data_IF_041014114330
#
_entry.id   IF_041014114330
#
_cell.length_a   1.000
_cell.length_b   1.000
_cell.length_c   1.000
_cell.angle_alpha   90.00
_cell.angle_beta   90.00
_cell.angle_gamma   90.00
#
_symmetry.space_group_name_H-M   'P 1'
#
loop_
_entity.id
_entity.type
_entity.pdbx_description
1 polymer ?
#
# COMPACT_ATOMS: atom_id res chain seq x y z
N UNK A 1 27.98 8.32 -84.21
CA UNK A 1 29.04 6.84 -84.25
C UNK A 1 29.57 6.66 -82.82
N UNK A 2 28.49 5.55 -82.36
CA UNK A 2 28.57 4.42 -82.61
C UNK A 2 27.84 3.19 -81.64
N UNK A 3 26.58 2.33 -82.12
CA UNK A 3 25.42 1.83 -81.57
C UNK A 3 26.11 0.61 -80.52
N UNK A 4 25.07 -0.04 -80.67
CA UNK A 4 24.68 -0.71 -79.40
C UNK A 4 25.27 -2.62 -79.20
N UNK A 5 25.44 -2.65 -77.95
CA UNK A 5 25.21 -4.10 -78.29
C UNK A 5 24.54 -4.74 -76.73
N UNK A 6 23.47 -5.48 -77.11
CA UNK A 6 22.62 -6.03 -76.28
C UNK A 6 23.15 -7.85 -76.51
N UNK A 7 22.71 -8.29 -75.76
CA UNK A 7 22.62 -9.51 -74.27
C UNK A 7 23.41 -10.57 -74.57
N UNK A 8 23.42 -11.77 -73.60
CA UNK A 8 22.46 -12.75 -73.47
C UNK A 8 21.46 -12.70 -71.99
N UNK A 9 20.50 -13.64 -72.71
CA UNK A 9 19.33 -14.32 -71.86
C UNK A 9 20.21 -15.12 -71.06
N UNK A 10 19.37 -15.87 -70.03
CA UNK A 10 18.78 -17.07 -69.37
C UNK A 10 20.07 -18.01 -68.46
N UNK A 11 19.17 -17.36 -67.11
CA UNK A 11 19.30 -19.52 -66.45
C UNK A 11 18.50 -18.75 -65.37
N UNK A 12 17.57 -19.92 -64.97
CA UNK A 12 16.53 -20.59 -64.25
C UNK A 12 17.18 -20.66 -62.53
N UNK A 13 16.75 -20.02 -61.81
CA UNK A 13 17.10 -20.31 -60.30
C UNK A 13 16.15 -20.15 -58.95
N UNK A 14 15.58 -21.19 -58.89
CA UNK A 14 14.78 -21.33 -57.91
C UNK A 14 14.43 -20.23 -56.59
N UNK A 15 13.34 -20.36 -56.48
CA UNK A 15 12.32 -19.83 -55.77
C UNK A 15 12.73 -20.34 -54.45
N UNK A 16 13.07 -20.14 -53.00
CA UNK A 16 12.99 -20.92 -51.77
C UNK A 16 11.80 -21.10 -51.07
N UNK A 17 11.62 -22.07 -51.56
CA UNK A 17 10.28 -22.67 -50.44
C UNK A 17 9.67 -21.72 -49.63
N UNK A 18 8.52 -21.24 -50.07
CA UNK A 18 7.37 -20.91 -49.09
C UNK A 18 7.43 -21.80 -47.97
N UNK A 19 7.73 -21.00 -46.89
CA UNK A 19 7.62 -22.11 -45.15
C UNK A 19 5.92 -21.97 -45.22
N UNK A 20 5.31 -22.86 -45.09
CA UNK A 20 4.01 -23.12 -44.77
C UNK A 20 3.41 -22.19 -43.20
N UNK A 21 2.90 -20.97 -43.43
CA UNK A 21 2.50 -20.88 -41.94
C UNK A 21 1.48 -21.40 -41.44
N UNK A 22 1.85 -21.95 -40.82
CA UNK A 22 1.47 -23.28 -39.57
C UNK A 22 0.04 -22.16 -39.07
N UNK A 23 -1.08 -22.33 -39.35
CA UNK A 23 -2.53 -22.04 -38.77
C UNK A 23 -2.64 -23.01 -37.46
N UNK A 24 -1.92 -22.52 -36.28
CA UNK A 24 -2.98 -22.59 -34.88
C UNK A 24 -3.05 -21.44 -34.03
N UNK A 25 -3.66 -20.91 -34.02
CA UNK A 25 -4.21 -20.06 -33.13
C UNK A 25 -4.17 -20.16 -31.37
N UNK A 26 -2.86 -20.99 -31.14
CA UNK A 26 -2.96 -21.41 -30.02
C UNK A 26 -1.54 -20.99 -29.12
N UNK A 27 -1.39 -19.85 -28.78
CA UNK A 27 -0.14 -18.77 -28.31
C UNK A 27 -1.00 -17.91 -27.53
N UNK A 28 -1.83 -18.24 -26.82
CA UNK A 28 -2.21 -17.48 -25.46
C UNK A 28 -2.81 -17.83 -24.26
N UNK A 29 -2.36 -19.05 -23.71
CA UNK A 29 -2.82 -19.63 -22.62
C UNK A 29 -1.66 -19.07 -21.46
N UNK A 30 -0.51 -19.41 -21.72
CA UNK A 30 0.91 -19.57 -20.68
C UNK A 30 0.80 -18.09 -19.99
N UNK A 31 1.00 -17.15 -20.62
CA UNK A 31 1.26 -15.60 -20.21
C UNK A 31 -0.17 -15.15 -19.26
N UNK A 32 -1.65 -15.76 -19.49
CA UNK A 32 -2.43 -15.36 -18.71
C UNK A 32 -2.60 -16.29 -17.48
N UNK A 33 -2.01 -17.56 -17.39
CA UNK A 33 -2.32 -18.20 -16.55
C UNK A 33 -1.39 -18.09 -15.52
N UNK A 34 0.47 -17.87 -16.20
CA UNK A 34 1.13 -17.16 -15.03
C UNK A 34 0.84 -16.10 -14.44
N UNK A 35 0.07 -15.44 -15.18
CA UNK A 35 -0.03 -14.01 -14.24
C UNK A 35 -1.11 -14.41 -13.37
N UNK A 36 -2.22 -15.16 -13.27
CA UNK A 36 -3.04 -15.85 -12.47
C UNK A 36 -2.44 -16.07 -11.42
N UNK A 37 -1.40 -17.33 -11.52
CA UNK A 37 -0.47 -17.97 -10.48
C UNK A 37 0.03 -16.60 -9.93
N UNK A 38 0.79 -16.08 -10.49
CA UNK A 38 1.73 -14.84 -9.79
C UNK A 38 0.58 -14.52 -9.03
N UNK A 39 -0.58 -13.55 -9.05
CA UNK A 39 -1.51 -13.01 -8.27
C UNK A 39 -2.15 -13.74 -7.50
N UNK A 40 -2.08 -15.04 -7.56
CA UNK A 40 -2.56 -16.05 -6.44
C UNK A 40 -1.81 -16.46 -5.32
N UNK A 41 -0.60 -16.35 -5.43
CA UNK A 41 0.78 -16.61 -4.96
C UNK A 41 1.27 -15.15 -4.11
N UNK A 42 0.80 -13.94 -5.11
CA UNK A 42 1.28 -12.85 -3.80
C UNK A 42 -0.48 -12.48 -3.07
N UNK A 43 -1.45 -13.08 -3.58
CA UNK A 43 -2.58 -12.99 -2.39
C UNK A 43 -2.66 -13.66 -1.05
N UNK A 44 -1.92 -14.91 -1.31
CA UNK A 44 -1.63 -16.15 -0.42
C UNK A 44 0.09 -15.68 0.28
N UNK A 45 0.54 -14.74 -0.29
CA UNK A 45 1.81 -14.26 0.80
C UNK A 45 1.43 -13.48 1.39
N UNK A 46 0.16 -11.94 1.19
CA UNK A 46 -0.19 -11.20 1.81
C UNK A 46 -1.14 -11.85 2.75
N UNK A 47 -1.83 -12.75 2.79
CA UNK A 47 -2.66 -13.44 3.33
C UNK A 47 -1.57 -13.94 4.63
N UNK A 48 -0.45 -14.42 4.28
CA UNK A 48 0.44 -15.70 5.33
C UNK A 48 1.17 -14.42 5.93
N UNK A 49 1.50 -13.14 5.77
CA UNK A 49 1.88 -11.96 6.19
C UNK A 49 0.67 -11.38 7.47
N UNK A 50 -0.37 -11.56 7.12
CA UNK A 50 -1.38 -10.84 7.63
C UNK A 50 -1.72 -11.54 8.86
N UNK A 51 -1.89 -12.91 8.80
CA UNK A 51 -2.24 -14.14 9.40
C UNK A 51 -1.90 -13.95 10.75
N UNK A 52 -0.31 -13.78 11.26
CA UNK A 52 0.33 -14.03 12.41
C UNK A 52 -0.49 -13.18 13.47
N UNK A 53 -0.67 -11.78 12.64
CA UNK A 53 -1.02 -10.58 13.00
C UNK A 53 -2.62 -10.45 13.74
N UNK A 54 -3.25 -11.01 12.66
CA UNK A 54 -5.17 -11.36 13.19
C UNK A 54 -5.08 -12.66 14.22
N UNK A 55 -3.77 -13.67 14.20
CA UNK A 55 -4.18 -14.48 15.33
C UNK A 55 -4.05 -13.94 16.24
N UNK A 56 -2.59 -13.26 16.30
CA UNK A 56 -2.30 -12.58 17.62
C UNK A 56 -3.33 -12.03 18.53
N UNK A 57 -4.38 -11.17 17.58
CA UNK A 57 -4.94 -10.03 17.55
C UNK A 57 -6.04 -11.24 18.32
N UNK A 58 -6.41 -12.40 17.76
CA UNK A 58 -7.56 -13.20 18.51
C UNK A 58 -7.35 -14.05 19.33
N UNK A 59 -6.39 -13.96 19.56
CA UNK A 59 -5.62 -14.76 20.93
C UNK A 59 -6.04 -13.65 22.26
N UNK A 60 -5.95 -12.21 21.86
CA UNK A 60 -5.85 -11.39 22.61
C UNK A 60 -7.46 -11.30 23.35
N UNK A 61 -7.98 -10.93 22.02
CA UNK A 61 -9.41 -11.07 22.40
C UNK A 61 -10.25 -12.14 23.07
N UNK A 62 -9.81 -13.45 22.49
CA UNK A 62 -10.30 -14.37 23.19
C UNK A 62 -9.73 -14.56 24.81
N UNK A 63 -8.88 -14.06 25.37
CA UNK A 63 -8.53 -13.85 26.69
C UNK A 63 -9.24 -13.36 26.92
N UNK A 64 -9.17 -11.69 26.60
CA UNK A 64 -9.65 -10.48 27.52
C UNK A 64 -11.61 -10.56 27.17
N UNK A 65 -12.16 -11.38 26.34
CA UNK A 65 -13.50 -11.45 26.33
C UNK A 65 -14.27 -12.82 26.82
N UNK A 66 -13.14 -13.83 27.27
CA UNK A 66 -13.65 -15.11 26.95
C UNK A 66 -14.12 -15.78 26.48
N UNK A 67 -14.07 -15.32 24.99
CA UNK A 67 -14.57 -16.03 24.32
C UNK A 67 -14.47 -17.58 23.94
N UNK A 68 -15.28 -18.22 23.48
CA UNK A 68 -15.46 -19.62 23.69
C UNK A 68 -14.10 -20.19 22.60
N UNK A 69 -13.41 -19.52 21.55
CA UNK A 69 -12.99 -20.09 20.31
C UNK A 69 -12.16 -18.62 20.29
N UNK A 70 -10.71 -18.82 18.77
CA UNK A 70 -10.84 -18.20 17.80
C UNK A 70 -11.34 -17.54 16.72
N UNK A 71 -12.50 -18.51 16.47
CA UNK A 71 -13.63 -17.93 15.40
C UNK A 71 -14.22 -16.94 15.93
N UNK A 72 -15.16 -16.89 17.56
CA UNK A 72 -15.79 -15.82 17.94
C UNK A 72 -14.91 -14.83 18.04
N UNK A 73 -14.01 -14.63 18.42
CA UNK A 73 -12.60 -13.60 18.37
C UNK A 73 -12.39 -12.81 16.85
N UNK A 74 -12.33 -13.97 15.77
CA UNK A 74 -12.71 -13.69 14.31
C UNK A 74 -13.63 -12.74 14.00
N UNK A 75 -14.57 -13.18 13.93
CA UNK A 75 -15.85 -12.60 13.98
C UNK A 75 -16.10 -11.48 14.05
N UNK A 76 -15.83 -11.20 16.00
CA UNK A 76 -16.03 -9.97 16.38
C UNK A 76 -15.48 -8.62 15.57
N UNK A 77 -14.32 -9.01 15.47
CA UNK A 77 -12.81 -8.27 14.53
C UNK A 77 -13.95 -7.88 13.30
N UNK A 78 -14.22 -8.72 12.62
CA UNK A 78 -14.63 -8.75 11.35
C UNK A 78 -15.63 -7.41 11.35
N UNK A 79 -16.61 -8.19 11.63
CA UNK A 79 -17.64 -7.25 12.39
C UNK A 79 -17.54 -5.60 12.73
N UNK A 80 -16.50 -5.06 13.44
CA UNK A 80 -16.24 -3.76 13.64
C UNK A 80 -15.11 -3.46 12.66
N UNK A 81 -14.41 -4.30 11.63
CA UNK A 81 -14.06 -3.74 10.44
C UNK A 81 -14.94 -3.27 9.65
N UNK A 82 -15.88 -4.57 9.08
CA UNK A 82 -17.24 -3.86 7.84
C UNK A 82 -17.61 -2.70 8.70
N UNK A 83 -18.30 -2.87 9.61
CA UNK A 83 -18.95 -1.79 10.24
C UNK A 83 -18.20 0.13 10.34
N UNK A 84 -17.06 -0.26 10.54
CA UNK A 84 -15.92 0.77 10.54
C UNK A 84 -15.10 1.27 9.06
N UNK A 85 -15.44 0.37 8.71
CA UNK A 85 -15.01 0.51 6.93
C UNK A 85 -13.53 0.37 6.91
N UNK A 86 -12.42 -0.63 7.60
CA UNK A 86 -11.32 -0.51 8.65
C UNK A 86 -10.89 -2.02 7.48
N UNK A 87 -9.49 -2.31 7.17
CA UNK A 87 -9.01 -3.43 6.33
C UNK A 87 -8.93 -4.19 8.05
N UNK A 88 -9.20 -5.38 7.77
CA UNK A 88 -9.01 -6.20 9.25
C UNK A 88 -7.40 -6.30 9.73
N UNK A 89 -6.74 -6.34 8.93
CA UNK A 89 -5.69 -6.64 9.48
C UNK A 89 -4.77 -5.05 10.20
N UNK A 90 -5.50 -4.02 9.52
CA UNK A 90 -5.67 -2.66 10.51
C UNK A 90 -5.98 -2.84 12.16
N UNK A 91 -7.20 -3.07 12.22
CA UNK A 91 -7.79 -3.14 13.43
C UNK A 91 -7.14 -4.62 14.33
N UNK A 92 -6.87 -5.36 13.67
CA UNK A 92 -5.85 -6.40 14.45
C UNK A 92 -4.61 -6.01 14.86
N UNK A 93 -4.03 -4.89 13.96
CA UNK A 93 -2.54 -3.97 14.60
C UNK A 93 -2.91 -3.21 15.68
N UNK A 94 -4.15 -2.57 15.55
CA UNK A 94 -4.21 -1.81 16.73
C UNK A 94 -4.83 -2.39 17.99
N UNK A 95 -5.63 -3.35 18.00
CA UNK A 95 -6.09 -4.35 19.22
C UNK A 95 -4.42 -5.02 19.90
N UNK A 96 -3.32 -5.40 19.11
CA UNK A 96 -2.26 -5.95 19.37
C UNK A 96 -1.16 -4.94 20.10
N UNK A 97 -1.52 -3.70 18.84
CA UNK A 97 -0.81 -2.29 19.68
C UNK A 97 -0.97 -1.35 20.65
N UNK A 98 -2.32 -1.24 21.16
CA UNK A 98 -2.99 -0.45 22.16
C UNK A 98 -2.87 -0.74 23.33
N UNK A 99 -2.99 -0.36 24.52
CA UNK A 99 -3.14 -0.64 25.58
C UNK A 99 -4.19 -1.42 25.64
N UNK A 100 -3.93 -2.23 26.81
CA UNK A 100 -5.00 -3.42 27.21
C UNK A 100 -6.34 -2.07 27.77
N UNK A 101 -7.72 -1.94 27.73
CA UNK A 101 -8.85 -1.32 28.82
C UNK A 101 -8.70 -1.72 30.06
N UNK A 102 -8.89 -0.85 30.81
CA UNK A 102 -9.06 -1.30 31.88
C UNK A 102 -10.50 -1.78 31.98
N UNK A 103 -10.67 -3.35 32.96
CA UNK A 103 -11.87 -4.16 33.01
C UNK A 103 -12.77 -3.64 33.46
N UNK A 104 -12.48 -2.95 35.04
CA UNK A 104 -13.74 -1.76 35.60
C UNK A 104 -13.76 -0.99 34.81
N UNK A 105 -13.57 -0.25 33.30
CA UNK A 105 -14.10 0.80 32.91
C UNK A 105 -14.73 0.09 31.84
N UNK A 106 -16.16 1.09 31.55
CA UNK A 106 -16.91 0.62 30.76
C UNK A 106 -16.43 0.85 29.39
N UNK A 107 -15.43 1.87 29.01
CA UNK A 107 -15.14 2.59 27.97
C UNK A 107 -13.30 2.27 27.84
N UNK A 108 -13.08 2.15 26.66
CA UNK A 108 -11.76 1.24 26.42
C UNK A 108 -10.70 2.80 26.33
N UNK A 109 -11.24 4.19 25.58
CA UNK A 109 -10.84 5.49 26.07
C UNK A 109 -11.53 6.29 26.52
N UNK A 110 -11.52 6.37 28.25
CA UNK A 110 -12.84 7.23 28.49
C UNK A 110 -11.81 8.70 28.11
N UNK A 111 -12.97 10.04 28.69
CA UNK A 111 -12.21 11.27 27.94
C UNK A 111 -11.98 11.44 26.45
N UNK A 112 -11.94 10.70 25.56
CA UNK A 112 -11.86 10.95 24.33
C UNK A 112 -12.88 12.26 23.98
N UNK A 113 -12.41 13.17 23.32
CA UNK A 113 -13.23 13.63 22.58
C UNK A 113 -13.39 13.70 21.09
N UNK A 114 -14.18 13.85 20.24
CA UNK A 114 -14.08 13.91 18.71
C UNK A 114 -13.04 14.71 18.19
N UNK A 115 -12.40 14.41 17.35
CA UNK A 115 -11.56 15.64 16.51
C UNK A 115 -12.37 15.87 15.20
N UNK A 116 -12.20 17.48 14.79
CA UNK A 116 -12.51 17.54 13.72
C UNK A 116 -11.80 17.37 12.23
N UNK A 117 -12.15 16.02 11.59
CA UNK A 117 -11.32 16.00 10.44
C UNK A 117 -10.52 17.21 9.71
N UNK A 118 -9.56 17.31 9.16
CA UNK A 118 -8.40 18.05 8.86
C UNK A 118 -8.80 18.04 6.96
N UNK A 119 -8.83 19.01 6.39
CA UNK A 119 -9.61 19.67 5.19
C UNK A 119 -8.35 18.62 4.47
N UNK A 120 -9.03 18.27 2.78
CA UNK A 120 -7.91 17.25 1.59
C UNK A 120 -8.40 18.10 0.69
N UNK A 121 -7.78 19.24 0.83
CA UNK A 121 -7.64 20.20 -0.68
C UNK A 121 -7.31 19.91 -2.01
N UNK A 122 -6.95 18.81 -1.68
CA UNK A 122 -6.16 17.81 -3.63
C UNK A 122 -7.55 17.04 -3.16
N UNK A 123 -8.79 16.70 -2.63
CA UNK A 123 -9.47 15.83 -2.54
C UNK A 123 -11.02 16.55 -2.86
N UNK A 124 -11.32 17.76 -3.72
CA UNK A 124 -12.78 18.65 -3.72
C UNK A 124 -13.58 17.53 -4.04
N UNK A 125 -14.66 18.10 -3.27
CA UNK A 125 -16.39 17.65 -3.72
C UNK A 125 -16.39 15.84 -2.42
N UNK A 126 -15.38 15.53 -1.60
CA UNK A 126 -15.39 14.66 -0.93
C UNK A 126 -15.37 15.25 0.60
N UNK A 127 -16.25 14.74 1.45
CA UNK A 127 -16.33 15.23 2.91
C UNK A 127 -15.15 14.22 3.46
N UNK A 128 -13.80 14.87 4.26
CA UNK A 128 -12.85 14.19 4.89
C UNK A 128 -13.64 13.32 5.90
N UNK A 129 -14.49 13.55 6.83
CA UNK A 129 -15.10 12.81 7.71
C UNK A 129 -15.81 11.04 7.14
N UNK A 130 -15.90 11.40 5.78
CA UNK A 130 -16.69 10.50 5.27
C UNK A 130 -16.21 9.33 4.14
N UNK A 131 -15.16 10.39 3.85
CA UNK A 131 -14.17 9.51 2.51
C UNK A 131 -13.17 8.13 3.17
N UNK A 132 -13.41 7.36 1.74
CA UNK A 132 -12.65 5.74 2.85
C UNK A 132 -11.64 6.00 2.68
N UNK A 133 -10.63 5.76 3.57
CA UNK A 133 -8.90 5.57 3.65
C UNK A 133 -8.24 5.22 2.26
N UNK A 134 -8.61 4.06 2.08
CA UNK A 134 -8.35 3.80 0.28
C UNK A 134 -8.38 4.97 -0.02
N UNK A 135 -9.06 5.03 -0.60
CA UNK A 135 -9.61 6.16 -1.75
C UNK A 135 -8.69 7.54 -1.42
N UNK A 136 -8.59 8.19 -0.36
CA UNK A 136 -7.52 9.30 -0.07
C UNK A 136 -6.24 8.86 -0.41
N UNK A 137 -6.05 7.18 0.12
CA UNK A 137 -4.46 7.24 -0.16
C UNK A 137 -4.23 6.73 -2.16
N UNK A 138 -5.00 6.69 -2.77
CA UNK A 138 -5.02 6.16 -4.11
C UNK A 138 -5.21 7.53 -4.76
N UNK A 139 -6.07 8.55 -4.28
CA UNK A 139 -5.87 9.99 -5.09
C UNK A 139 -4.17 10.60 -4.59
N UNK A 140 -3.92 10.82 -3.41
CA UNK A 140 -2.27 10.68 -3.11
C UNK A 140 -1.36 10.51 -4.11
N UNK A 141 -1.11 9.27 -4.39
CA UNK A 141 -0.82 8.51 -5.42
C UNK A 141 -1.04 9.13 -6.52
N UNK A 142 -2.13 8.89 -7.59
CA UNK A 142 -2.67 9.29 -8.50
C UNK A 142 -2.47 11.01 -8.58
N UNK A 143 -2.82 11.07 -7.84
CA UNK A 143 -2.13 12.99 -8.27
C UNK A 143 -0.35 13.63 -8.23
N UNK A 144 0.05 12.81 -6.92
CA UNK A 144 1.44 12.70 -7.11
C UNK A 144 1.52 12.15 -8.36
N UNK A 145 1.93 11.32 -9.28
CA UNK A 145 2.13 10.99 -10.65
C UNK A 145 1.46 11.67 -11.70
N UNK A 146 0.56 12.03 -11.66
CA UNK A 146 0.02 13.26 -12.48
C UNK A 146 0.60 14.16 -13.12
N UNK A 147 0.63 14.94 -11.29
CA UNK A 147 1.42 16.31 -11.37
C UNK A 147 2.92 16.57 -11.35
N UNK A 148 3.56 15.04 -11.55
CA UNK A 148 5.08 14.96 -11.78
C UNK A 148 5.40 14.77 -13.04
N UNK A 149 4.54 14.03 -13.64
CA UNK A 149 4.55 13.23 -15.25
C UNK A 149 5.13 12.00 -14.24
N UNK A 150 5.35 11.40 -13.46
CA UNK A 150 6.49 9.63 -13.01
C UNK A 150 5.42 9.15 -13.37
N UNK A 151 6.06 8.12 -14.40
CA UNK A 151 5.46 6.61 -14.82
C UNK A 151 4.96 5.93 -13.85
N UNK A 152 5.79 6.09 -12.63
CA UNK A 152 5.60 4.76 -11.42
C UNK A 152 5.69 5.30 -10.10
N UNK A 153 5.28 4.85 -9.39
CA UNK A 153 5.51 5.32 -7.99
C UNK A 153 4.42 4.11 -6.94
N UNK A 154 4.92 4.51 -5.77
CA UNK A 154 4.44 3.33 -4.54
C UNK A 154 3.74 4.63 -3.03
N UNK A 155 2.75 4.05 -2.50
CA UNK A 155 2.34 4.42 -1.24
C UNK A 155 2.11 3.71 0.06
N UNK A 156 3.00 4.00 1.17
CA UNK A 156 2.87 2.74 2.34
C UNK A 156 2.44 3.86 3.16
N UNK A 157 2.27 2.81 4.35
CA UNK A 157 1.45 3.79 5.23
C UNK A 157 2.01 2.48 6.61
N UNK A 158 2.95 3.63 7.77
CA UNK A 158 3.19 2.84 8.63
C UNK A 158 1.75 1.83 9.65
N UNK A 159 2.37 0.83 9.79
CA UNK A 159 1.43 0.20 10.98
C UNK A 159 2.09 -0.37 12.08
N UNK A 160 1.45 0.16 13.08
CA UNK A 160 2.31 0.60 14.63
C UNK A 160 2.94 -1.73 14.84
N UNK A 161 2.53 -2.04 14.18
CA UNK A 161 3.27 -3.73 14.86
C UNK A 161 3.70 -4.70 13.78
N UNK A 162 3.93 -3.90 12.53
CA UNK A 162 4.80 -4.49 11.12
C UNK A 162 5.79 -3.39 10.76
N UNK A 163 5.56 -2.07 10.94
CA UNK A 163 6.08 -1.20 9.65
C UNK A 163 5.92 -0.36 8.67
N UNK A 164 6.53 0.00 7.47
CA UNK A 164 5.77 0.28 6.45
C UNK A 164 5.39 -1.17 5.82
N UNK A 165 4.10 -0.52 5.02
CA UNK A 165 3.34 -1.59 4.35
C UNK A 165 2.62 -1.07 3.15
N UNK A 166 2.97 -1.67 1.91
CA UNK A 166 2.25 -1.05 0.48
C UNK A 166 0.42 -1.46 0.42
N UNK A 167 0.28 -0.16 0.45
CA UNK A 167 -1.05 0.52 0.65
C UNK A 167 -1.17 0.36 -1.33
N UNK A 168 -0.88 0.68 -2.16
CA UNK A 168 -1.31 1.44 -3.59
C UNK A 168 -0.32 1.47 -4.22
N UNK A 169 0.06 1.61 -5.57
CA UNK A 169 1.41 1.22 -6.45
C UNK A 169 0.76 1.67 -8.01
N UNK A 170 1.40 1.99 -8.60
CA UNK A 170 1.26 2.46 -9.93
C UNK A 170 2.44 1.96 -10.66
N UNK A 171 2.65 1.14 -11.96
CA UNK A 171 3.57 1.32 -12.47
C UNK A 171 4.61 0.26 -12.44
N UNK A 172 4.51 -0.57 -11.43
CA UNK A 172 5.14 -1.09 -11.30
C UNK A 172 5.01 -2.77 -10.92
N UNK A 173 6.26 -3.04 -11.12
CA UNK A 173 6.47 -4.44 -11.37
C UNK A 173 5.90 -5.59 -10.04
N UNK A 174 5.53 -6.92 -10.33
CA UNK A 174 5.39 -7.96 -9.33
C UNK A 174 6.17 -8.24 -8.35
N UNK A 175 7.71 -7.78 -9.10
CA UNK A 175 8.37 -8.18 -8.33
C UNK A 175 8.49 -7.22 -7.13
N UNK A 176 8.82 -6.13 -7.96
CA UNK A 176 8.63 -4.80 -7.11
C UNK A 176 7.74 -4.70 -6.21
N UNK A 177 6.71 -5.52 -6.46
CA UNK A 177 6.06 -5.28 -5.06
C UNK A 177 5.98 -6.53 -4.28
N UNK A 178 6.23 -7.83 -4.49
CA UNK A 178 6.79 -8.42 -3.84
C UNK A 178 8.47 -8.03 -2.41
N UNK A 179 9.35 -7.90 -3.08
CA UNK A 179 10.21 -7.49 -2.52
C UNK A 179 9.57 -6.08 -1.26
N UNK A 180 9.64 -5.26 -1.92
CA UNK A 180 8.96 -4.00 -0.80
C UNK A 180 7.77 -4.34 -0.30
N UNK A 181 6.69 -5.24 -0.09
CA UNK A 181 5.72 -5.60 -0.24
C UNK A 181 6.03 -5.44 1.87
N UNK A 182 6.85 -5.60 2.31
CA UNK A 182 7.58 -5.41 4.00
C UNK A 182 8.77 -4.32 3.64
N UNK A 183 8.94 -3.18 4.10
CA UNK A 183 10.21 -2.06 3.53
C UNK A 183 11.01 -2.80 5.02
N UNK A 184 11.92 -3.65 4.48
CA UNK A 184 13.50 -3.64 5.65
C UNK A 184 13.96 -2.50 5.56
N UNK A 185 15.36 -2.26 6.94
CA UNK A 185 15.94 -0.93 6.91
C UNK A 185 16.47 -0.81 5.35
N UNK A 186 17.08 0.57 5.62
CA UNK A 186 18.04 0.51 4.01
C UNK A 186 17.11 0.86 2.95
N UNK A 187 16.27 1.02 2.71
CA UNK A 187 15.23 1.62 1.68
C UNK A 187 14.90 3.19 1.23
N UNK A 188 15.03 3.71 0.25
CA UNK A 188 14.19 5.42 0.51
C UNK A 188 13.67 6.02 0.79
N UNK A 189 12.52 4.49 1.22
CA UNK A 189 11.12 4.68 1.78
C UNK A 189 11.91 5.00 3.85
N UNK A 190 12.28 3.58 4.13
CA UNK A 190 12.38 3.58 5.55
C UNK A 190 13.26 4.90 5.65
N UNK A 191 14.19 4.99 5.10
CA UNK A 191 14.83 6.67 5.41
C UNK A 191 13.94 7.97 5.46
N UNK A 192 12.90 7.81 4.12
CA UNK A 192 11.79 8.84 4.23
C UNK A 192 11.43 9.28 5.68
N UNK A 193 10.80 7.78 5.87
CA UNK A 193 9.91 7.89 7.41
C UNK A 193 10.63 8.23 8.33
N UNK A 194 12.28 8.23 8.54
CA UNK A 194 13.20 8.65 9.73
C UNK A 194 13.31 10.22 9.64
N UNK A 195 13.55 10.45 8.04
CA UNK A 195 14.27 11.84 7.90
C UNK A 195 13.06 12.39 7.01
N UNK A 196 13.06 14.04 6.92
CA UNK A 196 12.21 14.66 6.28
C UNK A 196 12.49 14.07 4.17
N UNK A 197 11.76 14.54 3.88
CA UNK A 197 11.97 14.25 1.98
C UNK A 197 13.29 13.50 1.76
N UNK A 198 13.29 12.17 1.19
CA UNK A 198 14.88 11.34 0.53
C UNK A 198 14.60 11.77 -1.09
N UNK A 199 15.93 12.31 -1.24
CA UNK A 199 15.71 12.07 -2.82
C UNK A 199 16.84 11.22 -3.08
N UNK A 200 16.59 10.55 -4.08
CA UNK A 200 17.83 9.45 -4.05
C UNK A 200 18.18 9.63 -6.17
N UNK A 201 18.67 10.96 -6.06
CA UNK A 201 19.17 11.57 -7.70
C UNK A 201 19.88 10.66 -8.52
N UNK A 202 20.63 9.30 -8.22
CA UNK A 202 20.88 8.04 -9.31
C UNK A 202 20.76 6.63 -8.39
N UNK A 203 19.73 6.14 -8.28
CA UNK A 203 19.94 5.07 -7.35
C UNK A 203 20.97 3.98 -8.16
N UNK A 204 21.20 3.89 -9.29
CA UNK A 204 22.58 3.07 -9.40
C UNK A 204 23.90 3.29 -8.69
N UNK A 205 23.96 4.71 -8.34
CA UNK A 205 25.26 5.02 -7.36
C UNK A 205 24.88 5.30 -5.87
N UNK A 206 23.72 5.72 -5.71
CA UNK A 206 23.52 6.30 -4.46
C UNK A 206 23.95 5.27 -2.96
N UNK A 207 25.23 5.41 -2.34
CA UNK A 207 25.49 4.41 -1.06
C UNK A 207 24.74 4.33 -0.36
N UNK A 208 23.05 4.77 -0.13
CA UNK A 208 22.00 4.67 1.04
C UNK A 208 21.11 4.07 0.39
N UNK A 209 21.63 3.10 -0.34
CA UNK A 209 20.39 2.25 -0.97
C UNK A 209 21.15 1.01 -1.24
N UNK A 210 20.50 0.17 -0.04
CA UNK A 210 21.16 -1.62 -0.01
C UNK A 210 21.09 -1.92 -2.07
N UNK A 211 22.02 -3.12 -2.07
CA UNK A 211 22.03 -3.49 -3.13
C UNK A 211 21.45 -4.42 -3.84
N UNK A 212 20.31 -5.37 -2.71
CA UNK A 212 18.81 -5.83 -3.07
C UNK A 212 18.16 -5.03 -3.72
N UNK A 213 17.96 -3.94 -2.74
CA UNK A 213 16.96 -2.69 -3.09
C UNK A 213 17.31 -1.97 -4.81
N UNK A 214 18.85 -1.68 -4.64
CA UNK A 214 18.99 -1.27 -5.95
C UNK A 214 18.76 -1.87 -7.42
N UNK A 215 18.80 -2.90 -7.27
CA UNK A 215 18.94 -4.08 -8.22
C UNK A 215 17.00 -3.76 -8.56
N UNK A 216 16.76 -4.22 -7.81
CA UNK A 216 14.51 -4.31 -7.62
C UNK A 216 14.01 -2.86 -8.17
N UNK A 217 14.82 -1.99 -7.97
CA UNK A 217 14.72 -0.43 -8.54
C UNK A 217 14.89 -0.37 -9.60
N UNK A 218 16.14 -0.74 -10.13
CA UNK A 218 16.88 -0.07 -11.90
C UNK A 218 15.99 -0.98 -12.72
N UNK A 219 15.66 -2.45 -11.85
CA UNK A 219 14.55 -3.44 -12.84
C UNK A 219 13.30 -3.32 -13.12
N UNK A 220 12.91 -2.01 -12.57
CA UNK A 220 11.49 -1.64 -12.86
C UNK A 220 12.00 -0.10 -14.04
N UNK A 221 13.21 -0.40 -14.16
CA UNK A 221 13.46 1.17 -14.95
C UNK A 221 13.70 2.25 -14.10
N UNK A 222 13.61 2.70 -12.95
CA UNK A 222 13.60 3.72 -12.06
C UNK A 222 15.14 3.84 -12.04
N UNK A 223 15.35 5.53 -11.90
CA UNK A 223 16.88 5.91 -11.77
C UNK A 223 16.90 7.03 -11.11
N UNK A 224 15.16 7.61 -10.57
CA UNK A 224 15.95 8.79 -9.85
C UNK A 224 14.01 7.97 -8.54
N UNK A 225 14.13 8.74 -7.44
CA UNK A 225 13.88 8.29 -6.59
C UNK A 225 13.12 9.71 -5.78
N UNK A 226 11.86 10.56 -5.92
CA UNK A 226 11.27 11.00 -4.40
C UNK A 226 10.72 10.70 -3.90
N UNK A 227 10.68 10.56 -2.23
CA UNK A 227 10.40 9.90 -1.27
C UNK A 227 9.76 10.86 -0.19
N UNK A 228 8.63 11.01 -0.14
CA UNK A 228 7.91 12.10 0.44
C UNK A 228 7.45 11.37 1.61
N UNK A 229 7.53 12.10 2.89
CA UNK A 229 6.80 11.43 4.16
C UNK A 229 5.83 12.36 4.25
N UNK A 230 4.57 11.54 4.77
CA UNK A 230 3.53 11.64 5.40
C UNK A 230 3.54 12.05 6.85
N UNK A 231 3.02 13.19 7.22
CA UNK A 231 4.20 13.70 8.61
C UNK A 231 2.31 13.74 9.65
N UNK A 232 2.10 13.19 10.65
CA UNK A 232 1.08 13.56 11.40
C UNK A 232 1.71 15.11 12.56
N UNK A 233 0.99 15.68 13.07
CA UNK A 233 0.88 17.20 13.98
C UNK A 233 2.56 16.64 14.89
N UNK A 234 2.81 15.66 15.06
CA UNK A 234 4.22 15.25 15.81
C UNK A 234 5.00 15.57 15.18
N UNK A 235 5.08 15.55 13.33
CA UNK A 235 5.94 15.34 13.09
C UNK A 235 6.60 13.98 12.90
N UNK A 236 5.43 12.73 13.71
CA UNK A 236 5.76 11.49 13.24
C UNK A 236 5.14 10.82 11.84
N UNK A 237 6.15 10.06 10.93
CA UNK A 237 5.92 9.70 9.91
C UNK A 237 4.97 8.26 9.68
N UNK A 238 3.75 8.37 9.34
CA UNK A 238 2.11 7.83 8.96
C UNK A 238 2.07 6.90 8.30
N UNK A 239 3.32 7.61 7.02
CA UNK A 239 3.48 6.78 5.82
C UNK A 239 4.36 7.59 4.94
N UNK A 240 4.26 7.23 3.64
CA UNK A 240 5.73 7.68 2.60
C UNK A 240 4.91 7.04 1.19
N UNK A 241 4.96 8.17 0.36
CA UNK A 241 4.61 8.21 -1.35
C UNK A 241 5.61 8.26 -1.97
N UNK A 242 6.16 7.70 -2.90
CA UNK A 242 7.45 7.61 -3.32
C UNK A 242 7.35 7.67 -4.88
N UNK A 243 7.39 8.26 -5.89
CA UNK A 243 8.02 8.69 -7.25
C UNK A 243 9.36 8.29 -7.88
N UNK A 244 8.95 7.04 -9.04
CA UNK A 244 10.45 6.64 -9.71
C UNK A 244 10.28 7.48 -10.72
N UNK A 245 11.37 7.55 -11.44
CA UNK A 245 11.32 8.46 -12.35
C UNK A 245 12.76 7.90 -13.23
N UNK A 246 12.47 7.20 -14.58
CA UNK A 246 13.28 6.41 -15.31
C UNK A 246 14.72 7.63 -15.91
N UNK A 247 14.83 8.68 -15.38
CA UNK A 247 16.11 9.42 -16.15
C UNK A 247 17.11 9.87 -14.22
N UNK A 248 18.16 9.82 -14.52
CA UNK A 248 18.85 10.21 -13.70
C UNK A 248 19.09 11.30 -13.09
N UNK A 249 19.09 12.10 -11.75
CA UNK A 249 19.09 13.20 -11.42
C UNK A 249 18.17 14.60 -11.93
N UNK A 250 17.41 13.79 -12.46
CA UNK A 250 15.71 14.35 -12.43
C UNK A 250 15.12 14.96 -11.13
N UNK A 251 15.39 16.16 -10.75
CA UNK A 251 14.66 16.92 -9.86
C UNK A 251 13.42 16.80 -10.39
N UNK A 252 12.49 17.55 -9.03
CA UNK A 252 11.02 18.31 -9.17
C UNK A 252 11.59 19.80 -9.04
N UNK A 253 10.54 20.06 -9.74
CA UNK A 253 10.22 22.04 -9.93
C UNK A 253 9.99 22.39 -8.37
N UNK A 254 10.46 23.67 -8.41
CA UNK A 254 9.70 24.31 -7.38
C UNK A 254 8.70 24.30 -6.77
N UNK A 255 7.70 24.03 -7.86
CA UNK A 255 6.02 24.23 -7.85
C UNK A 255 5.78 22.65 -7.26
N UNK A 256 6.07 21.75 -7.72
CA UNK A 256 6.09 20.45 -8.15
C UNK A 256 6.54 19.91 -6.63
N UNK A 257 7.63 20.59 -6.37
CA UNK A 257 8.16 19.95 -4.77
C UNK A 257 6.82 20.68 -3.44
N UNK A 258 7.07 22.10 -3.64
CA UNK A 258 6.02 22.59 -2.59
C UNK A 258 4.36 21.97 -2.62
N UNK A 259 4.04 21.57 -4.18
CA UNK A 259 2.82 20.92 -4.07
C UNK A 259 2.49 19.48 -3.47
N UNK A 260 3.77 18.77 -3.59
CA UNK A 260 4.06 16.95 -3.23
C UNK A 260 3.93 17.63 -1.42
N UNK A 261 4.97 18.21 -1.03
CA UNK A 261 4.79 18.55 0.35
C UNK A 261 3.64 18.95 0.76
N UNK A 262 2.95 19.47 0.31
CA UNK A 262 1.50 20.31 0.83
C UNK A 262 0.28 19.06 0.69
N UNK A 263 1.12 18.52 -0.36
CA UNK A 263 -0.53 17.12 -0.52
C UNK A 263 0.77 15.87 1.20
N UNK A 264 1.25 16.05 0.94
CA UNK A 264 1.80 14.74 1.99
C UNK A 264 1.91 15.43 3.39
N UNK A 265 1.73 16.82 3.92
CA UNK A 265 1.16 17.08 4.96
C UNK A 265 -0.48 17.45 5.25
N UNK A 266 -0.87 17.29 4.57
CA UNK A 266 -2.64 16.90 4.14
C UNK A 266 -2.86 15.79 4.31
N UNK A 267 -2.44 14.71 3.54
CA UNK A 267 -2.54 13.28 3.95
C UNK A 267 -2.05 12.69 5.38
N UNK A 268 -0.66 13.21 5.49
CA UNK A 268 -0.23 12.61 7.02
C UNK A 268 -1.45 13.15 8.28
N UNK A 269 -1.85 14.62 8.27
CA UNK A 269 -2.58 15.04 9.05
C UNK A 269 -4.02 14.36 9.43
N UNK A 270 -4.24 14.34 7.71
CA UNK A 270 -5.50 13.35 7.72
C UNK A 270 -5.56 11.87 8.49
N UNK A 271 -4.52 11.14 7.76
CA UNK A 271 -4.41 9.82 8.22
C UNK A 271 -4.38 9.60 9.92
N UNK A 272 -3.44 10.75 10.34
CA UNK A 272 -3.67 10.65 11.90
C UNK A 272 -4.76 11.00 12.75
N UNK A 273 -5.48 11.65 12.13
CA UNK A 273 -7.08 12.11 12.43
C UNK A 273 -7.71 10.60 12.56
N UNK A 274 -7.95 9.74 11.30
CA UNK A 274 -8.56 8.68 10.68
C UNK A 274 -8.27 7.70 11.92
N UNK A 275 -6.84 7.93 12.29
CA UNK A 275 -6.27 6.90 13.15
C UNK A 275 -6.50 6.92 14.66
N UNK A 276 -6.75 8.30 15.22
CA UNK A 276 -7.52 8.50 16.28
C UNK A 276 -8.56 9.02 16.49
N UNK A 277 -9.81 8.82 15.25
CA UNK A 277 -11.17 8.72 15.30
C UNK A 277 -11.88 7.84 14.94
N UNK A 278 -11.36 7.00 13.54
CA UNK A 278 -12.28 5.96 13.22
C UNK A 278 -11.96 4.82 13.76
N UNK A 279 -10.22 4.81 13.68
CA UNK A 279 -9.86 3.20 14.46
C UNK A 279 -10.29 2.92 15.69
N UNK A 280 -10.14 4.07 16.82
CA UNK A 280 -9.79 4.07 18.07
C UNK A 280 -11.38 4.21 18.16
N UNK A 281 -12.59 3.89 17.65
CA UNK A 281 -14.08 4.22 17.73
C UNK A 281 -14.13 2.57 17.27
N UNK A 282 -13.62 1.99 16.10
CA UNK A 282 -13.39 0.64 16.22
C UNK A 282 -13.11 -0.07 17.59
N UNK A 283 -12.24 0.18 17.68
CA UNK A 283 -11.67 -0.38 19.14
C UNK A 283 -12.46 -0.52 20.48
N UNK A 284 -13.56 0.82 20.48
CA UNK A 284 -14.23 1.27 21.43
C UNK A 284 -15.76 -0.13 21.29
N UNK A 285 -16.26 -0.12 20.00
CA UNK A 285 -17.23 -0.35 19.53
C UNK A 285 -17.00 -2.29 19.48
N UNK A 286 -15.47 -2.49 19.40
CA UNK A 286 -15.06 -4.14 19.82
C UNK A 286 -14.98 -4.12 21.24
N UNK A 287 -15.05 -3.65 21.85
CA UNK A 287 -14.78 -3.90 23.51
C UNK A 287 -16.34 -3.48 23.92
N UNK A 288 -17.10 -2.61 23.53
CA UNK A 288 -18.54 -2.98 23.89
C UNK A 288 -19.36 -4.39 23.79
N UNK A 289 -18.71 -4.37 22.21
CA UNK A 289 -19.47 -6.27 21.81
C UNK A 289 -18.93 -6.90 22.61
N UNK A 290 -17.37 -7.01 23.17
CA UNK A 290 -16.53 -7.95 23.58
C UNK A 290 -17.15 -7.97 25.40
N UNK A 291 -17.62 -7.08 25.44
CA UNK A 291 -17.89 -7.17 27.29
C UNK A 291 -19.26 -8.11 26.65
N UNK A 292 -19.91 -7.38 26.41
CA UNK A 292 -21.82 -7.61 25.65
C UNK A 292 -22.19 -9.64 25.90
N UNK A 293 -20.64 -9.99 24.71
CA UNK A 293 -20.52 -11.46 24.71
C UNK A 293 -20.08 -12.44 25.89
N UNK A 294 -19.20 -11.44 26.82
CA UNK A 294 -18.92 -11.98 27.82
C UNK A 294 -19.45 -12.16 28.97
N UNK A 295 -20.92 -11.24 29.01
CA UNK A 295 -21.61 -10.96 30.28
C UNK A 295 -22.88 -12.05 29.84
N UNK A 296 -23.35 -12.48 28.35
CA UNK A 296 -23.90 -13.64 28.27
C UNK A 296 -25.52 -13.41 28.06
N UNK A 297 -26.58 -13.74 27.81
CA UNK A 297 -27.45 -13.66 27.53
C UNK A 297 -28.72 -13.41 29.13
N UNK A 298 -27.74 -13.81 29.63
CA UNK A 298 -28.36 -14.33 31.22
C UNK A 298 -28.13 -13.59 32.47
N UNK A 299 -27.37 -12.41 32.27
CA UNK A 299 -27.52 -11.71 33.61
C UNK A 299 -28.45 -9.88 33.35
N UNK A 300 -29.55 -10.11 32.80
CA UNK A 300 -30.16 -8.78 33.57
C UNK A 300 -30.39 -8.52 35.30
N UNK A 301 -29.82 -7.36 35.80
CA UNK A 301 -29.86 -7.37 36.88
C UNK A 301 -31.42 -7.22 37.60
N UNK A 302 -32.09 -8.27 38.11
CA UNK A 302 -33.15 -7.40 38.68
C UNK A 302 -32.62 -7.24 39.80
N UNK A 303 -33.28 -5.42 39.68
CA UNK A 303 -33.21 -4.67 41.09
C UNK A 303 -34.77 -4.24 41.07
#
# INVERSE_FOLDING_TARGET
MHEPVDPPSAAHGRDPAAVPADADGTRLPESSEIDRLRREVRDLRGKLRAHPLISHAQGLLQERYRLPDAEAAFELMKRCSQQHNLKLRNLASAVVSVPRPDDERGLWFPGRSGRTPPPLKFLPGHRPDKVNRSTVLKQVLHQALAFTEAPMGDLQTMEPAVGLQMEHHRGLSEEFLDFFAVVEEGTSCSLAARRRVRVVSDVATDPAVSEPAREMILAVGSRTTHSMPMLSSAGRAVGVFSLHLPQPRRDLTRVQATAMDGMAAQAGRWLEWHQHTILLNALEDLHRRGRDLRSGPGRRRTD
#
